data_IF_731357039399
#
_entry.id   IF_731357039399
#
_cell.length_a   1.000
_cell.length_b   1.000
_cell.length_c   1.000
_cell.angle_alpha   90.00
_cell.angle_beta   90.00
_cell.angle_gamma   90.00
#
_symmetry.space_group_name_H-M   'P 1'
#
loop_
_entity.id
_entity.type
_entity.pdbx_description
1 polymer ?
#
# COMPACT_ATOMS: atom_id res chain seq x y z
N UNK A 1 5.31 -38.66 -17.69
CA UNK A 1 4.41 -38.77 -16.49
C UNK A 1 3.64 -37.16 -16.70
N UNK A 2 2.58 -38.12 -16.44
CA UNK A 2 1.04 -36.88 -16.75
C UNK A 2 0.41 -36.12 -15.82
N UNK A 3 1.06 -35.10 -15.67
CA UNK A 3 0.36 -34.43 -14.50
C UNK A 3 -1.30 -34.17 -15.24
N UNK A 4 -2.05 -34.49 -13.88
CA UNK A 4 -3.37 -34.55 -13.66
C UNK A 4 -3.94 -33.19 -13.25
N UNK A 5 -4.62 -32.16 -14.19
CA UNK A 5 -5.31 -31.24 -13.27
C UNK A 5 -6.63 -31.90 -12.52
N UNK A 6 -6.12 -31.74 -10.94
CA UNK A 6 -7.45 -32.02 -10.92
C UNK A 6 -8.46 -30.65 -10.99
N UNK A 7 -9.88 -31.71 -10.91
CA UNK A 7 -11.10 -30.82 -11.26
C UNK A 7 -11.27 -30.14 -9.78
N UNK A 8 -11.44 -28.64 -10.19
CA UNK A 8 -12.09 -27.35 -8.52
C UNK A 8 -13.07 -28.38 -7.88
N UNK A 9 -12.93 -28.54 -6.80
CA UNK A 9 -13.91 -28.92 -5.64
C UNK A 9 -14.92 -27.93 -5.31
N UNK A 10 -15.84 -27.92 -5.01
CA UNK A 10 -17.08 -26.63 -4.56
C UNK A 10 -16.56 -26.26 -3.36
N UNK A 11 -16.24 -24.67 -3.37
CA UNK A 11 -15.69 -24.14 -2.31
C UNK A 11 -17.26 -23.52 -1.65
N UNK A 12 -17.46 -23.75 -0.32
CA UNK A 12 -17.99 -22.89 0.88
C UNK A 12 -17.84 -21.88 1.10
N UNK A 13 -18.54 -20.87 0.44
CA UNK A 13 -19.15 -19.35 0.42
C UNK A 13 -19.80 -19.37 1.85
N UNK A 14 -19.83 -18.79 2.74
CA UNK A 14 -20.45 -17.86 3.76
C UNK A 14 -21.32 -16.87 2.79
N UNK A 15 -22.25 -17.17 3.24
CA UNK A 15 -23.57 -16.32 2.41
C UNK A 15 -23.26 -14.76 2.97
N UNK A 16 -22.71 -13.52 1.88
CA UNK A 16 -22.72 -12.43 2.38
C UNK A 16 -23.87 -11.65 1.34
N UNK A 17 -24.54 -10.89 1.45
CA UNK A 17 -25.42 -9.96 0.55
C UNK A 17 -24.45 -9.68 -0.35
N UNK A 18 -25.21 -9.55 -1.55
CA UNK A 18 -24.30 -9.25 -2.77
C UNK A 18 -24.68 -8.01 -2.61
N UNK A 19 -23.29 -6.77 -2.14
CA UNK A 19 -23.56 -5.02 -2.03
C UNK A 19 -22.89 -5.25 -3.42
N UNK A 20 -23.61 -4.83 -4.43
CA UNK A 20 -22.64 -4.16 -5.85
C UNK A 20 -23.40 -2.62 -5.80
N UNK A 21 -22.02 -2.03 -6.40
CA UNK A 21 -22.11 -1.03 -7.62
C UNK A 21 -22.61 0.16 -7.46
N UNK A 22 -23.14 0.66 -6.36
CA UNK A 22 -23.87 1.72 -6.45
C UNK A 22 -22.74 3.03 -5.31
N UNK A 23 -21.54 3.82 -5.97
CA UNK A 23 -20.58 4.50 -5.52
C UNK A 23 -19.13 3.99 -5.36
N UNK A 24 -18.72 2.90 -5.98
CA UNK A 24 -17.59 2.54 -5.58
C UNK A 24 -16.96 3.67 -7.19
N UNK A 25 -15.50 4.24 -6.60
CA UNK A 25 -14.69 4.73 -7.64
C UNK A 25 -14.18 4.35 -8.78
N UNK A 26 -13.89 3.96 -9.95
CA UNK A 26 -12.87 2.75 -10.99
C UNK A 26 -11.53 2.95 -10.59
N UNK A 27 -10.58 2.03 -10.20
CA UNK A 27 -9.30 1.67 -10.57
C UNK A 27 -8.61 1.22 -12.01
N UNK A 28 -8.26 1.73 -12.76
CA UNK A 28 -7.38 1.67 -13.70
C UNK A 28 -5.81 1.89 -13.78
N UNK A 29 -5.82 0.61 -13.12
CA UNK A 29 -3.90 -0.11 -13.08
C UNK A 29 -3.41 0.72 -13.83
N UNK A 30 -2.08 0.91 -13.44
CA UNK A 30 -0.74 1.69 -14.50
C UNK A 30 -1.13 3.05 -15.29
N UNK A 31 -2.76 3.98 -14.77
CA UNK A 31 -2.27 4.86 -15.53
C UNK A 31 -1.06 6.31 -14.75
N UNK A 32 -0.98 6.99 -16.01
CA UNK A 32 -0.03 7.76 -15.19
C UNK A 32 -0.78 9.38 -14.46
N UNK A 33 -2.01 9.68 -14.59
CA UNK A 33 -3.02 10.67 -14.49
C UNK A 33 -3.10 9.92 -13.24
N UNK A 34 -2.97 9.98 -11.81
CA UNK A 34 -3.88 9.75 -10.46
C UNK A 34 -5.42 9.84 -10.98
N UNK A 35 -5.81 10.65 -11.43
CA UNK A 35 -7.36 11.02 -11.54
C UNK A 35 -7.91 10.01 -12.24
N UNK A 36 -6.97 9.54 -13.47
CA UNK A 36 -7.45 8.51 -14.79
C UNK A 36 -6.92 7.37 -13.68
N UNK A 37 -6.19 7.08 -13.01
CA UNK A 37 -5.42 5.96 -12.26
C UNK A 37 -7.47 5.38 -11.24
N UNK A 38 -7.84 6.56 -10.87
CA UNK A 38 -8.48 6.64 -9.47
C UNK A 38 -7.69 6.31 -8.17
N UNK A 39 -8.28 6.32 -7.80
CA UNK A 39 -8.18 6.16 -6.27
C UNK A 39 -8.18 4.80 -5.24
N UNK A 40 -7.00 4.41 -4.29
CA UNK A 40 -7.96 3.25 -3.47
C UNK A 40 -8.86 3.68 -2.35
N UNK A 41 -10.10 2.59 -2.36
CA UNK A 41 -10.73 3.06 -1.30
C UNK A 41 -11.30 1.57 -0.66
N UNK A 42 -10.03 1.37 0.43
CA UNK A 42 -10.32 0.56 1.75
C UNK A 42 -11.17 0.61 2.54
N UNK A 43 -12.38 1.16 2.42
CA UNK A 43 -13.46 1.44 3.65
C UNK A 43 -13.61 0.32 4.23
N UNK A 44 -13.90 0.45 5.81
CA UNK A 44 -14.66 -0.16 6.93
C UNK A 44 -15.93 0.46 7.50
N UNK A 45 -16.76 1.17 6.17
CA UNK A 45 -17.35 1.59 7.27
C UNK A 45 -18.43 1.88 6.02
N UNK A 46 -18.20 2.32 5.08
CA UNK A 46 -19.20 2.34 3.60
C UNK A 46 -18.63 1.64 2.80
N UNK A 47 -19.27 0.48 2.48
CA UNK A 47 -18.90 -0.60 2.03
C UNK A 47 -19.16 -0.80 0.46
N UNK A 48 -20.42 0.28 0.19
CA UNK A 48 -20.65 0.00 -1.26
C UNK A 48 -19.88 1.43 -1.92
N UNK A 49 -18.65 1.93 -1.23
CA UNK A 49 -17.55 2.99 -1.83
C UNK A 49 -16.08 2.15 -2.14
N UNK A 50 -16.32 0.73 -1.98
CA UNK A 50 -14.99 -0.02 -1.76
C UNK A 50 -14.89 -0.71 -3.06
N UNK A 51 -13.80 -0.44 -3.83
CA UNK A 51 -13.27 -0.86 -5.01
C UNK A 51 -11.77 -1.80 -4.61
N UNK A 52 -11.45 -2.07 -3.46
CA UNK A 52 -10.51 -3.37 -3.36
C UNK A 52 -10.93 -4.16 -2.21
N UNK A 53 -10.18 -5.54 -2.66
CA UNK A 53 -10.23 -6.74 -1.26
C UNK A 53 -9.55 -5.87 -0.57
N UNK A 54 -10.00 -6.36 0.71
CA UNK A 54 -9.28 -6.20 2.34
C UNK A 54 -9.80 -4.25 2.60
N UNK A 55 -8.83 -4.36 3.28
CA UNK A 55 -9.16 -2.81 4.45
C UNK A 55 -7.69 -1.67 4.36
N UNK A 56 -7.88 -0.14 4.49
CA UNK A 56 -6.74 0.24 4.58
C UNK A 56 -5.94 -0.33 6.31
N UNK A 57 -4.88 0.22 6.50
CA UNK A 57 -3.74 -0.38 7.18
C UNK A 57 -4.46 -1.79 7.67
N UNK A 58 -4.15 -2.98 6.91
CA UNK A 58 -4.93 -4.05 7.36
C UNK A 58 -4.66 -4.90 8.53
N UNK A 59 -3.11 -4.61 8.94
CA UNK A 59 -2.08 -5.67 9.54
C UNK A 59 -2.35 -5.04 10.91
N UNK A 60 -3.24 -3.68 11.30
CA UNK A 60 -3.98 -3.30 12.07
C UNK A 60 -5.04 -3.10 12.25
N UNK A 61 -6.06 -4.28 11.50
CA UNK A 61 -7.16 -4.50 10.96
C UNK A 61 -7.69 -4.60 12.94
N UNK A 62 -7.34 -5.81 13.31
CA UNK A 62 -7.22 -6.82 14.53
C UNK A 62 -7.87 -5.64 15.57
N UNK A 63 -6.54 -4.92 15.86
CA UNK A 63 -6.19 -3.93 16.97
C UNK A 63 -7.61 -2.60 16.64
N UNK A 64 -7.71 -2.68 15.19
CA UNK A 64 -8.80 -1.37 15.04
C UNK A 64 -10.26 -2.09 16.16
N UNK A 65 -10.39 -3.23 15.27
CA UNK A 65 -11.65 -4.04 15.75
C UNK A 65 -11.72 -4.14 17.15
N UNK A 66 -10.48 -4.81 17.91
CA UNK A 66 -11.20 -4.76 19.30
C UNK A 66 -11.05 -3.14 20.12
N UNK A 67 -10.44 -1.93 19.57
CA UNK A 67 -10.86 -0.65 19.74
C UNK A 67 -12.23 0.10 20.03
N UNK A 68 -12.95 -0.61 18.86
CA UNK A 68 -14.18 -0.33 17.99
C UNK A 68 -14.82 -1.06 19.19
N UNK A 69 -14.69 -2.21 19.46
CA UNK A 69 -15.70 -3.25 20.69
C UNK A 69 -15.79 -2.76 21.81
N UNK A 70 -14.62 -1.87 22.12
CA UNK A 70 -14.14 -1.50 23.62
C UNK A 70 -14.93 -0.31 23.58
N UNK A 71 -15.29 0.15 22.28
CA UNK A 71 -15.68 1.26 22.71
C UNK A 71 -15.08 2.77 22.41
N UNK A 72 -13.80 2.13 22.54
CA UNK A 72 -12.38 3.23 22.46
C UNK A 72 -12.24 4.14 21.10
N UNK A 73 -12.59 3.42 20.10
CA UNK A 73 -13.13 4.23 18.88
C UNK A 73 -14.05 4.25 17.97
N UNK A 74 -14.95 5.16 17.37
CA UNK A 74 -15.71 5.83 16.77
C UNK A 74 -15.71 4.50 15.62
N UNK A 75 -16.86 3.79 15.21
CA UNK A 75 -17.12 2.72 14.40
C UNK A 75 -16.69 3.65 12.76
N UNK A 76 -17.50 4.76 12.42
CA UNK A 76 -17.67 5.53 11.49
C UNK A 76 -16.21 6.85 11.87
N UNK A 77 -15.22 6.56 12.49
CA UNK A 77 -13.78 7.29 12.94
C UNK A 77 -13.27 7.72 11.50
N UNK A 78 -13.58 9.08 11.55
CA UNK A 78 -12.94 8.93 9.69
C UNK A 78 -11.16 10.10 10.51
N UNK A 79 -10.11 9.41 9.49
CA UNK A 79 -9.15 9.70 9.86
C UNK A 79 -8.81 11.51 9.47
N UNK A 80 -8.42 12.28 10.35
CA UNK A 80 -7.49 13.72 9.64
C UNK A 80 -6.29 13.46 8.95
N UNK A 81 -6.61 13.83 7.44
CA UNK A 81 -5.56 13.80 6.77
C UNK A 81 -4.85 15.52 6.60
N UNK A 82 -5.30 16.16 7.54
CA UNK A 82 -4.51 17.47 7.53
C UNK A 82 -2.78 17.36 8.15
N UNK A 83 -1.93 18.09 7.06
CA UNK A 83 -0.65 17.84 7.17
C UNK A 83 -0.28 15.92 6.88
N UNK A 84 -0.63 15.51 6.00
CA UNK A 84 -0.30 14.57 5.56
C UNK A 84 0.74 14.02 3.98
N UNK A 85 0.85 15.35 3.60
CA UNK A 85 1.43 15.66 2.73
C UNK A 85 3.09 15.10 2.72
N UNK A 86 3.36 14.51 1.50
CA UNK A 86 5.03 14.17 2.27
C UNK A 86 6.08 15.46 2.27
N UNK A 87 6.73 14.95 2.69
CA UNK A 87 7.84 15.90 3.23
C UNK A 87 8.69 16.37 1.95
N UNK A 88 9.02 15.10 1.15
CA UNK A 88 9.70 15.16 -0.16
C UNK A 88 8.36 14.97 -1.18
N UNK A 89 8.07 15.34 -1.82
CA UNK A 89 6.70 15.16 -2.96
C UNK A 89 7.83 14.14 -3.97
N UNK A 90 7.65 12.82 -4.45
CA UNK A 90 8.30 12.01 -5.15
C UNK A 90 7.27 11.70 -6.71
N UNK A 91 8.05 12.08 -7.35
CA UNK A 91 7.80 11.40 -8.95
C UNK A 91 6.60 12.36 -9.76
N UNK A 92 5.66 12.22 -10.27
CA UNK A 92 5.56 10.53 -11.03
C UNK A 92 6.77 10.66 -12.00
N UNK A 93 7.11 9.51 -12.20
CA UNK A 93 8.22 9.10 -13.14
C UNK A 93 7.05 7.92 -14.18
N UNK A 94 8.00 7.46 -15.25
CA UNK A 94 7.58 7.35 -16.18
C UNK A 94 7.27 5.78 -16.34
N UNK A 95 7.92 5.28 -15.70
CA UNK A 95 7.99 3.62 -15.24
C UNK A 95 6.51 3.20 -14.24
N UNK A 96 5.66 4.09 -13.35
CA UNK A 96 4.69 4.27 -12.90
C UNK A 96 3.13 4.20 -13.41
N UNK A 97 3.47 4.33 -15.37
CA UNK A 97 2.46 4.44 -15.86
C UNK A 97 2.55 2.73 -16.82
N UNK A 98 3.24 2.04 -16.31
CA UNK A 98 3.47 0.56 -16.78
C UNK A 98 2.76 -0.35 -15.64
N UNK A 99 1.75 -0.78 -16.03
CA UNK A 99 1.30 -1.82 -15.20
C UNK A 99 1.72 -2.83 -14.31
N UNK A 100 3.10 -3.49 -15.36
CA UNK A 100 3.89 -4.18 -15.01
C UNK A 100 4.94 -4.20 -13.93
N UNK A 101 5.09 -2.44 -13.82
CA UNK A 101 5.94 -2.08 -13.35
C UNK A 101 6.20 -2.20 -11.78
N UNK A 102 5.09 -1.61 -11.49
CA UNK A 102 4.45 -2.05 -10.04
C UNK A 102 3.24 -2.70 -10.00
N UNK A 103 3.49 -3.63 -8.98
CA UNK A 103 2.27 -4.44 -8.65
C UNK A 103 2.02 -5.19 -7.35
N UNK A 104 2.57 -4.62 -6.32
CA UNK A 104 2.38 -4.50 -4.97
C UNK A 104 2.63 -3.07 -3.96
N UNK A 105 2.59 -2.10 -4.79
CA UNK A 105 2.64 -1.35 -4.30
C UNK A 105 1.38 0.11 -4.81
N UNK A 106 1.08 1.27 -3.93
CA UNK A 106 -0.05 2.07 -4.91
C UNK A 106 1.34 3.10 -5.26
N UNK A 107 2.11 3.74 -6.45
CA UNK A 107 3.05 5.06 -6.70
C UNK A 107 2.43 5.82 -6.19
N UNK A 108 1.06 6.68 -6.29
CA UNK A 108 0.73 7.72 -6.32
C UNK A 108 0.10 7.48 -4.42
N UNK A 109 0.64 6.72 -3.64
CA UNK A 109 -0.14 6.57 -2.05
C UNK A 109 0.10 7.52 -1.50
N UNK A 110 1.24 8.62 -1.92
CA UNK A 110 1.82 9.51 -1.01
C UNK A 110 1.32 11.00 -1.07
N UNK A 111 0.23 11.40 -2.39
CA UNK A 111 -0.33 12.24 -2.82
C UNK A 111 -1.81 12.28 -2.74
N UNK A 112 -2.05 11.54 -2.25
CA UNK A 112 -3.61 10.75 -2.17
C UNK A 112 -4.45 12.22 -1.83
N UNK A 113 -4.34 12.73 -0.49
CA UNK A 113 -4.63 13.68 -0.01
C UNK A 113 -5.22 15.04 -0.73
N UNK A 114 -3.80 15.14 -1.41
CA UNK A 114 -3.90 16.75 -2.32
C UNK A 114 -4.66 16.02 -3.45
N UNK A 115 -4.32 14.81 -4.21
CA UNK A 115 -4.91 14.88 -5.57
C UNK A 115 -6.61 14.78 -5.33
N UNK A 116 -7.03 13.66 -4.40
CA UNK A 116 -8.06 13.29 -4.28
C UNK A 116 -9.09 14.38 -3.31
N UNK A 117 -8.78 15.46 -2.99
CA UNK A 117 -9.50 16.52 -1.93
C UNK A 117 -10.84 16.60 -2.05
N UNK A 118 -11.32 16.39 -3.01
CA UNK A 118 -12.64 16.49 -3.53
C UNK A 118 -13.51 15.30 -3.25
N UNK A 119 -13.27 13.80 -3.57
CA UNK A 119 -13.33 12.71 -3.15
C UNK A 119 -13.75 12.83 -1.29
N UNK A 120 -12.76 13.52 -1.01
CA UNK A 120 -12.07 12.62 0.40
C UNK A 120 -13.55 14.08 1.08
N UNK A 121 -13.32 15.21 0.35
CA UNK A 121 -14.55 16.22 0.84
C UNK A 121 -15.85 15.61 0.51
N UNK A 122 -16.31 14.66 -0.60
CA UNK A 122 -17.63 14.14 -0.70
C UNK A 122 -17.43 13.10 0.24
N UNK A 123 -16.98 12.98 1.38
CA UNK A 123 -16.70 11.74 2.15
C UNK A 123 -16.37 9.99 1.84
N UNK A 124 -15.89 9.96 0.45
CA UNK A 124 -14.95 9.07 0.08
C UNK A 124 -13.50 8.47 1.29
N UNK A 125 -13.44 7.20 1.48
CA UNK A 125 -12.35 6.85 2.73
C UNK A 125 -11.20 6.66 1.74
N UNK A 126 -10.41 7.54 1.15
CA UNK A 126 -9.03 7.49 0.38
C UNK A 126 -7.85 7.89 1.47
N UNK A 127 -7.75 7.27 1.83
CA UNK A 127 -5.37 7.61 2.80
C UNK A 127 -4.61 7.12 2.26
N UNK A 128 -3.56 7.93 2.68
CA UNK A 128 -2.19 7.33 1.73
C UNK A 128 -1.68 6.39 2.43
N UNK A 129 -0.94 5.63 1.64
CA UNK A 129 -0.63 3.98 1.67
C UNK A 129 0.76 4.42 1.75
N UNK A 130 1.62 5.53 1.62
CA UNK A 130 2.67 5.84 1.86
C UNK A 130 2.91 7.04 2.70
N UNK A 131 3.47 6.81 3.45
CA UNK A 131 3.84 8.15 4.19
C UNK A 131 5.57 8.73 4.57
N UNK A 132 5.86 9.96 3.08
CA UNK A 132 7.43 10.15 3.31
C UNK A 132 7.67 11.09 4.27
N UNK A 133 8.15 11.15 5.44
CA UNK A 133 8.65 11.83 6.30
C UNK A 133 10.36 12.11 6.38
N UNK A 134 10.78 13.05 6.80
CA UNK A 134 12.65 13.34 7.61
C UNK A 134 12.52 13.03 8.93
N UNK A 135 13.46 12.18 8.63
CA UNK A 135 13.93 11.47 10.21
C UNK A 135 15.21 11.04 10.65
N UNK A 136 16.37 11.48 11.74
CA UNK A 136 16.97 11.41 12.62
C UNK A 136 16.72 9.92 13.05
N UNK A 137 18.02 9.28 12.59
CA UNK A 137 18.34 7.48 12.75
C UNK A 137 19.29 7.49 13.89
N UNK A 138 19.18 6.79 14.57
CA UNK A 138 20.21 6.27 15.35
C UNK A 138 20.36 4.84 14.83
N UNK A 139 21.95 4.53 14.32
CA UNK A 139 22.04 3.33 13.36
C UNK A 139 23.42 2.97 14.31
N UNK A 140 23.49 1.43 15.39
CA UNK A 140 24.99 1.56 15.54
C UNK A 140 25.75 1.25 14.98
N UNK A 141 25.54 0.80 14.09
CA UNK A 141 26.63 0.14 12.95
C UNK A 141 27.03 1.46 12.41
N UNK A 142 26.75 2.67 11.98
CA UNK A 142 26.59 4.09 11.54
C UNK A 142 28.07 4.59 12.55
N UNK A 143 27.35 4.25 13.68
CA UNK A 143 28.11 4.71 14.83
C UNK A 143 29.29 4.28 15.18
N UNK A 144 29.43 2.84 15.48
CA UNK A 144 30.84 1.81 15.31
C UNK A 144 31.72 2.15 13.97
N UNK A 145 30.78 2.68 13.28
CA UNK A 145 31.98 3.19 11.77
C UNK A 145 32.72 4.75 11.49
N UNK A 146 31.59 5.19 12.49
CA UNK A 146 32.19 6.71 13.19
C UNK A 146 33.29 6.60 13.90
N UNK A 147 32.98 6.14 15.42
CA UNK A 147 34.07 5.57 16.04
C UNK A 147 35.33 5.17 15.54
N UNK A 148 35.11 4.13 14.62
CA UNK A 148 36.45 3.35 14.04
C UNK A 148 37.36 4.53 12.63
N UNK A 149 36.67 5.79 12.93
CA UNK A 149 37.09 6.92 11.94
C UNK A 149 36.69 5.94 10.19
N UNK A 150 36.04 4.87 9.80
CA UNK A 150 35.52 5.00 8.50
C UNK A 150 34.17 5.61 7.74
N UNK A 151 33.76 6.68 8.81
CA UNK A 151 32.83 7.42 8.43
C UNK A 151 33.65 8.88 9.44
N UNK A 152 32.97 10.16 8.41
CA UNK A 152 33.08 11.25 8.89
C UNK A 152 32.26 12.04 9.05
N UNK A 153 31.61 12.56 10.22
CA UNK A 153 30.25 13.31 9.77
C UNK A 153 30.70 14.87 8.63
N UNK A 154 29.25 14.68 7.82
CA UNK A 154 29.29 16.05 7.46
C UNK A 154 28.32 17.08 7.86
N UNK A 155 27.56 17.10 8.45
CA UNK A 155 27.14 17.46 9.29
C UNK A 155 25.68 17.77 8.85
N UNK A 156 25.66 16.73 7.24
CA UNK A 156 24.16 17.18 6.46
C UNK A 156 23.03 15.42 6.54
N UNK A 157 24.09 14.80 6.22
CA UNK A 157 23.52 13.29 6.40
C UNK A 157 23.84 12.43 7.53
N UNK A 158 25.20 12.71 7.72
CA UNK A 158 25.57 11.86 9.09
C UNK A 158 25.90 13.33 10.13
N UNK A 159 25.15 13.12 11.09
CA UNK A 159 25.60 14.49 12.32
C UNK A 159 27.06 14.00 13.07
N UNK A 160 27.17 15.02 14.01
CA UNK A 160 28.06 14.68 15.13
C UNK A 160 28.16 13.89 15.91
N UNK A 161 26.91 13.76 16.42
CA UNK A 161 26.06 12.91 17.60
C UNK A 161 26.40 11.75 16.52
N UNK A 162 26.24 10.55 15.54
CA UNK A 162 26.70 9.94 14.88
C UNK A 162 25.03 9.59 14.16
N UNK A 163 23.91 10.28 14.58
CA UNK A 163 22.93 10.01 13.79
C UNK A 163 22.63 10.42 12.59
N UNK A 164 21.81 9.61 11.26
CA UNK A 164 21.65 9.59 10.09
C UNK A 164 20.30 10.38 9.78
N UNK A 165 20.43 11.78 9.35
CA UNK A 165 19.50 12.74 8.92
C UNK A 165 19.48 11.90 7.27
N UNK A 166 17.64 11.19 7.41
CA UNK A 166 17.16 10.69 6.33
C UNK A 166 15.78 11.26 5.57
N UNK A 167 15.21 10.75 4.52
CA UNK A 167 14.02 10.84 3.85
C UNK A 167 13.57 9.16 3.95
N UNK A 168 12.13 9.59 5.08
CA UNK A 168 11.97 7.69 4.98
C UNK A 168 10.56 7.80 4.42
N UNK A 169 10.26 6.73 3.81
CA UNK A 169 9.06 6.18 2.94
C UNK A 169 8.25 5.29 4.27
N UNK A 170 7.60 5.05 4.27
CA UNK A 170 6.17 3.93 5.29
C UNK A 170 5.69 3.48 4.50
N UNK A 171 5.60 2.06 3.70
CA UNK A 171 4.60 1.56 2.23
C UNK A 171 3.56 0.05 3.18
N UNK A 172 2.40 1.18 3.11
CA UNK A 172 1.56 -0.50 2.84
C UNK A 172 1.55 -1.07 1.44
N UNK A 173 0.89 -2.38 1.50
CA UNK A 173 1.06 -3.18 0.34
C UNK A 173 -0.22 -2.98 -0.34
N UNK A 174 -0.19 -2.52 -1.31
CA UNK A 174 -1.30 -2.74 -2.44
C UNK A 174 -1.10 -3.58 -3.83
N UNK A 175 -1.84 -4.67 -3.89
CA UNK A 175 -1.80 -5.50 -4.73
C UNK A 175 -2.89 -5.48 -5.83
N UNK A 176 -1.93 -5.59 -7.27
CA UNK A 176 -2.74 -6.05 -8.12
C UNK A 176 -2.48 -6.97 -8.82
N UNK A 177 -3.51 -7.61 -8.61
CA UNK A 177 -3.61 -9.70 -8.22
C UNK A 177 -3.83 -10.16 -9.71
N UNK A 178 -3.64 -9.33 -10.97
CA UNK A 178 -3.06 -9.83 -12.44
C UNK A 178 -1.21 -9.97 -12.58
N UNK A 179 -1.30 -8.58 -11.92
CA UNK A 179 0.73 -8.64 -12.34
C UNK A 179 1.26 -9.40 -10.91
N UNK A 180 0.66 -9.30 -9.60
CA UNK A 180 0.92 -10.30 -8.76
C UNK A 180 0.92 -11.63 -9.31
N UNK A 181 -0.09 -12.56 -10.06
CA UNK A 181 -0.43 -13.47 -10.48
C UNK A 181 1.00 -14.23 -11.25
N UNK A 182 0.99 -12.84 -12.22
CA UNK A 182 1.97 -13.41 -13.42
C UNK A 182 3.48 -12.90 -12.75
N UNK A 183 3.84 -12.42 -11.54
CA UNK A 183 5.16 -12.57 -11.25
C UNK A 183 5.46 -14.21 -10.18
N UNK A 184 3.89 -14.94 -9.70
CA UNK A 184 4.47 -15.93 -9.48
C UNK A 184 4.16 -17.11 -10.61
N UNK A 185 4.13 -16.52 -11.75
CA UNK A 185 3.74 -17.73 -13.03
C UNK A 185 2.49 -18.36 -12.52
N UNK A 186 1.40 -17.92 -12.29
CA UNK A 186 0.45 -18.71 -12.12
C UNK A 186 -1.08 -18.12 -12.58
N UNK A 187 -2.35 -18.55 -12.85
CA UNK A 187 -3.30 -17.91 -13.04
C UNK A 187 -3.96 -17.12 -11.97
N UNK A 188 -4.92 -15.83 -12.38
CA UNK A 188 -5.11 -14.73 -10.97
C UNK A 188 -6.09 -16.29 -10.25
N UNK A 189 -7.06 -16.96 -10.86
CA UNK A 189 -7.75 -17.51 -10.44
C UNK A 189 -7.41 -18.30 -9.50
N UNK A 190 -5.84 -18.84 -9.75
CA UNK A 190 -5.15 -19.98 -8.66
C UNK A 190 -5.15 -19.09 -7.76
N UNK A 191 -4.44 -17.96 -8.03
CA UNK A 191 -3.71 -17.06 -7.08
C UNK A 191 -4.56 -16.61 -5.78
N UNK A 192 -6.01 -16.04 -6.37
CA UNK A 192 -6.95 -15.69 -5.53
C UNK A 192 -7.70 -17.09 -4.41
N UNK A 193 -7.83 -18.08 -5.21
CA UNK A 193 -8.30 -19.18 -4.52
C UNK A 193 -7.28 -19.49 -3.58
N UNK A 194 -5.95 -19.80 -3.40
CA UNK A 194 -4.81 -20.17 -2.73
C UNK A 194 -5.15 -19.01 -1.62
N UNK A 195 -5.10 -17.97 -1.61
CA UNK A 195 -5.17 -16.54 -1.16
C UNK A 195 -6.17 -16.74 0.00
N UNK A 196 -7.63 -17.49 -0.09
CA UNK A 196 -8.89 -17.50 0.18
C UNK A 196 -8.45 -18.36 1.17
N UNK A 197 -8.24 -19.61 0.65
CA UNK A 197 -8.26 -21.18 1.27
C UNK A 197 -7.36 -21.30 2.72
N UNK A 198 -5.90 -20.65 1.92
CA UNK A 198 -4.64 -20.66 2.67
C UNK A 198 -5.38 -19.80 4.37
N UNK A 199 -5.90 -18.56 3.92
CA UNK A 199 -6.11 -17.43 5.15
C UNK A 199 -7.22 -17.90 5.62
N UNK A 200 -7.75 -19.25 6.20
CA UNK A 200 -8.93 -19.45 6.00
C UNK A 200 -10.13 -19.09 5.98
N UNK A 201 -10.19 -18.47 4.62
CA UNK A 201 -11.43 -17.63 3.72
C UNK A 201 -11.27 -16.64 4.53
N UNK A 202 -10.29 -15.98 4.97
CA UNK A 202 -10.37 -14.33 5.59
C UNK A 202 -11.51 -13.62 4.77
N UNK A 203 -11.38 -13.25 3.28
CA UNK A 203 -11.42 -12.51 2.22
C UNK A 203 -12.39 -13.32 1.01
N UNK A 204 -13.74 -13.50 1.36
CA UNK A 204 -14.68 -14.06 0.48
C UNK A 204 -14.53 -13.61 -0.92
N UNK A 205 -14.63 -12.08 -0.67
CA UNK A 205 -14.03 -11.28 -1.94
C UNK A 205 -13.28 -11.78 -2.87
N UNK A 206 -12.15 -12.55 -2.63
CA UNK A 206 -11.31 -13.05 -3.43
C UNK A 206 -12.19 -14.08 -4.70
N UNK A 207 -12.94 -14.36 -4.37
CA UNK A 207 -13.78 -15.31 -4.95
C UNK A 207 -14.97 -15.45 -5.28
N UNK A 208 -15.34 -14.42 -4.93
CA UNK A 208 -17.04 -14.14 -5.17
C UNK A 208 -16.86 -12.41 -5.83
N UNK A 209 -15.68 -11.71 -6.00
CA UNK A 209 -15.69 -10.47 -6.73
C UNK A 209 -14.63 -10.30 -7.51
N UNK A 210 -14.99 -11.11 -8.55
CA UNK A 210 -13.75 -11.33 -9.82
C UNK A 210 -13.62 -9.33 -10.55
N UNK A 211 -14.64 -8.79 -9.88
CA UNK A 211 -14.50 -7.27 -10.70
C UNK A 211 -13.63 -6.17 -10.27
N UNK A 212 -13.05 -6.97 -8.84
CA UNK A 212 -12.28 -6.28 -8.18
C UNK A 212 -10.53 -6.54 -7.83
N UNK A 213 -9.78 -5.72 -8.58
CA UNK A 213 -8.07 -6.26 -9.13
C UNK A 213 -7.36 -6.34 -8.54
N UNK A 214 -7.64 -5.31 -7.32
CA UNK A 214 -6.29 -4.28 -6.10
C UNK A 214 -7.19 -5.22 -4.41
N UNK A 215 -6.01 -5.73 -3.84
CA UNK A 215 -5.94 -6.25 -2.81
C UNK A 215 -5.26 -5.54 -1.67
N UNK A 216 -5.73 -5.44 -0.62
CA UNK A 216 -5.23 -4.72 0.35
C UNK A 216 -4.64 -5.85 1.19
N UNK A 217 -3.56 -6.68 1.39
CA UNK A 217 -3.33 -7.41 2.09
C UNK A 217 -2.52 -7.37 3.55
N UNK A 218 -3.62 -8.09 4.63
CA UNK A 218 -3.21 -7.64 6.16
C UNK A 218 -1.89 -8.29 6.13
N UNK A 219 -0.75 -7.91 5.70
CA UNK A 219 1.07 -7.83 6.12
C UNK A 219 1.35 -6.69 6.58
N UNK A 220 2.71 -7.45 6.89
CA UNK A 220 3.41 -6.15 7.07
C UNK A 220 4.09 -5.18 5.71
N UNK A 221 3.85 -4.09 6.11
CA UNK A 221 4.31 -2.63 5.20
C UNK A 221 5.94 -2.78 4.91
N UNK A 222 6.39 -2.21 4.07
CA UNK A 222 7.63 -1.75 3.90
C UNK A 222 8.56 -0.35 4.34
N UNK A 223 9.51 -0.45 5.14
CA UNK A 223 10.24 1.15 5.15
C UNK A 223 11.34 1.34 4.46
N UNK A 224 11.43 2.28 3.73
CA UNK A 224 12.94 2.44 3.05
C UNK A 224 13.48 4.08 3.44
N UNK A 225 15.00 3.85 3.38
CA UNK A 225 15.69 5.36 4.40
C UNK A 225 16.51 5.40 3.67
N UNK A 226 16.19 6.26 2.90
CA UNK A 226 16.89 7.72 1.68
C UNK A 226 18.05 8.75 2.10
N UNK A 227 18.96 7.71 2.03
CA UNK A 227 20.58 8.96 2.57
C UNK A 227 21.06 9.96 1.27
N UNK A 228 20.80 11.10 2.16
CA UNK A 228 20.86 12.36 1.02
C UNK A 228 19.84 12.89 0.36
N UNK A 229 19.60 13.30 -1.01
CA UNK A 229 18.85 14.24 -1.72
C UNK A 229 17.51 12.62 -2.14
N UNK A 230 16.68 12.47 -1.66
CA UNK A 230 15.64 11.54 -2.54
C UNK A 230 15.39 11.51 -4.16
N UNK A 231 15.10 12.85 -4.50
CA UNK A 231 15.21 12.87 -6.38
C UNK A 231 16.96 12.47 -6.72
N UNK A 232 18.30 12.40 -6.22
CA UNK A 232 18.88 11.66 -7.38
C UNK A 232 18.72 10.48 -7.42
N UNK A 233 17.91 9.22 -6.54
CA UNK A 233 17.38 8.42 -6.85
C UNK A 233 16.85 8.04 -8.53
N UNK A 234 16.11 9.13 -8.96
CA UNK A 234 15.65 8.84 -10.33
C UNK A 234 16.78 9.71 -11.50
N UNK A 235 17.57 10.19 -10.96
CA UNK A 235 18.90 11.06 -11.59
C UNK A 235 19.96 10.24 -12.68
N UNK A 236 19.83 9.96 -13.43
CA UNK A 236 20.63 9.15 -14.91
C UNK A 236 21.98 9.43 -14.44
N UNK A 237 22.38 11.15 -14.21
CA UNK A 237 23.04 11.94 -13.70
C UNK A 237 24.53 11.36 -12.66
N UNK A 238 23.83 10.64 -11.67
CA UNK A 238 24.02 10.64 -10.02
C UNK A 238 24.08 9.15 -10.13
N UNK A 239 25.58 8.92 -10.03
CA UNK A 239 25.86 7.74 -9.82
C UNK A 239 25.61 6.66 -7.97
N UNK A 240 24.88 5.93 -8.08
CA UNK A 240 24.09 5.23 -6.82
C UNK A 240 25.14 4.75 -6.54
#
# INVERSE_FOLDING_TARGET
>A
MSTKHRSAKHIRLTSHPVEGGHGALPIRWGRADPHERGPIVGSTFTRSQRNVIGTHSGSYGVYRALAVAAGALPRDHRADLTDTMPADPLGPYSQWADPKSIVAMDPFGAIVAEVFKDEIAEGYDIRPTIAVTKAHIDMPEVRQASAAGRLHADGRILLANGSVVVTKAAIEPVWWLPGVAERFGVSEGDLRRALFEETGGMYPELVTRGDLTVFLPPIGGQTVYVFGNPHDLANPAVTL
#
